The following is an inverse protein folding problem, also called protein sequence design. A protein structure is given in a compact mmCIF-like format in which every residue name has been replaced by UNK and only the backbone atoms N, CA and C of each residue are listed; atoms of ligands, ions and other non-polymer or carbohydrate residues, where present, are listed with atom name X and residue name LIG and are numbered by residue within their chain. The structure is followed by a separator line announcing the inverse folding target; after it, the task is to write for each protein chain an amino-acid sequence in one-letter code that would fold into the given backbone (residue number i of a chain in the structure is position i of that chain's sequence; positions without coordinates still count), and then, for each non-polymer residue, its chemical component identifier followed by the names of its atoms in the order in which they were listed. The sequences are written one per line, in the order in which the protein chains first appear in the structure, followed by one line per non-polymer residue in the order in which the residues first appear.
data_IF_343998237884
#
_entry.id   IF_343998237884
#
_cell.length_a   1.000
_cell.length_b   1.000
_cell.length_c   1.000
_cell.angle_alpha   90.00
_cell.angle_beta   90.00
_cell.angle_gamma   90.00
#
_symmetry.space_group_name_H-M   'P 1'
#
loop_
_entity.id
_entity.type
_entity.pdbx_description
1 polymer ?
#
# COMPACT_ATOMS: atom_id res chain seq x y z
N UNK A 1 -14.36 5.70 -3.49
CA UNK A 1 -14.12 4.67 -2.21
C UNK A 1 -13.35 5.47 -1.12
N UNK A 2 -13.87 5.69 0.15
CA UNK A 2 -13.30 6.44 1.30
C UNK A 2 -11.38 5.63 1.35
N UNK A 3 -10.81 6.82 2.07
CA UNK A 3 -9.35 6.57 1.98
C UNK A 3 -9.47 4.95 1.91
N UNK A 4 -9.04 4.38 0.90
CA UNK A 4 -8.31 2.74 0.94
C UNK A 4 -7.42 2.71 1.37
N UNK A 5 -7.09 1.77 2.63
CA UNK A 5 -5.74 1.31 2.89
C UNK A 5 -4.56 0.65 2.27
N UNK A 6 -3.55 1.30 1.55
CA UNK A 6 -2.10 1.22 0.94
C UNK A 6 -1.96 -0.35 1.03
N UNK A 7 -2.25 -0.71 2.51
CA UNK A 7 -1.45 -1.99 2.50
C UNK A 7 -2.38 -3.07 2.03
N UNK A 8 -3.79 -2.96 2.58
CA UNK A 8 -4.95 -3.52 1.93
C UNK A 8 -4.85 -3.60 0.57
N UNK A 9 -4.71 -2.84 -0.18
CA UNK A 9 -4.85 -2.51 -1.25
C UNK A 9 -3.54 -2.85 -2.02
N UNK A 10 -2.67 -3.26 -1.71
CA UNK A 10 -1.33 -4.14 -1.95
C UNK A 10 -1.53 -5.73 -1.84
N UNK A 11 -2.08 -5.94 -0.83
CA UNK A 11 -2.39 -7.24 -0.58
C UNK A 11 -2.95 -7.92 -1.64
N UNK A 12 -4.30 -7.32 -1.62
CA UNK A 12 -5.39 -7.46 -2.98
C UNK A 12 -4.75 -7.79 -4.64
N UNK A 13 -3.70 -6.34 -4.64
CA UNK A 13 -3.02 -6.69 -5.56
C UNK A 13 -2.24 -7.95 -5.89
N UNK A 14 -1.60 -8.37 -5.05
CA UNK A 14 -0.43 -9.23 -4.98
C UNK A 14 -1.25 -10.55 -5.30
N UNK A 15 -2.46 -10.59 -4.48
CA UNK A 15 -2.78 -12.04 -4.89
C UNK A 15 -3.78 -12.22 -6.11
N UNK A 16 -4.42 -10.90 -6.52
CA UNK A 16 -4.91 -11.16 -7.99
C UNK A 16 -3.46 -11.58 -9.10
N UNK A 17 -2.20 -10.81 -8.74
CA UNK A 17 -1.18 -11.00 -9.70
C UNK A 17 -0.98 -12.58 -9.82
N UNK A 18 -0.62 -13.09 -8.92
CA UNK A 18 -0.17 -14.32 -8.49
C UNK A 18 -1.32 -15.37 -9.12
N UNK A 19 -2.52 -15.15 -9.50
CA UNK A 19 -3.13 -15.81 -9.96
C UNK A 19 -2.85 -15.81 -11.62
N UNK A 20 -1.94 -15.25 -12.38
CA UNK A 20 -1.15 -14.34 -13.58
C UNK A 20 -0.12 -15.62 -13.49
N UNK A 21 0.19 -16.99 -14.10
CA UNK A 21 0.84 -17.87 -14.55
C UNK A 21 1.75 -17.71 -15.92
N UNK A 22 2.17 -16.90 -16.32
CA UNK A 22 3.08 -16.77 -17.50
C UNK A 22 4.43 -17.42 -17.65
N UNK A 23 4.45 -18.46 -18.66
CA UNK A 23 5.26 -19.01 -18.99
C UNK A 23 6.60 -18.33 -18.93
N UNK A 24 7.80 -18.42 -18.68
CA UNK A 24 9.11 -17.16 -19.39
C UNK A 24 9.06 -16.24 -18.76
N UNK A 25 7.70 -15.39 -17.83
CA UNK A 25 7.83 -14.14 -17.19
C UNK A 25 8.24 -14.01 -15.90
N UNK A 26 9.01 -13.60 -15.35
CA UNK A 26 9.08 -13.19 -13.50
C UNK A 26 7.77 -12.64 -12.85
N UNK A 27 7.08 -13.16 -12.16
CA UNK A 27 6.03 -12.32 -11.44
C UNK A 27 6.08 -11.36 -10.95
N UNK A 28 7.09 -10.66 -11.15
CA UNK A 28 7.49 -9.08 -10.72
C UNK A 28 7.07 -8.39 -12.20
N UNK A 29 7.54 -8.86 -12.89
CA UNK A 29 7.41 -7.94 -14.17
C UNK A 29 5.68 -8.02 -14.43
N UNK A 30 5.55 -8.97 -14.01
CA UNK A 30 3.65 -8.81 -14.22
C UNK A 30 2.90 -7.80 -13.22
N UNK A 31 3.51 -7.94 -11.98
CA UNK A 31 3.37 -6.55 -10.91
C UNK A 31 3.42 -5.40 -11.27
N UNK A 32 4.64 -5.00 -12.15
CA UNK A 32 5.16 -4.08 -12.20
C UNK A 32 4.44 -3.15 -13.57
N UNK A 33 4.28 -4.19 -14.39
CA UNK A 33 3.35 -3.96 -15.67
C UNK A 33 1.90 -3.85 -14.93
N UNK A 34 1.16 -4.71 -14.20
CA UNK A 34 -0.25 -4.25 -13.82
C UNK A 34 -0.58 -3.55 -13.11
N UNK A 35 0.17 -2.71 -12.04
CA UNK A 35 -0.21 -2.04 -11.32
C UNK A 35 -0.74 -0.68 -11.43
N UNK A 36 -0.36 -0.19 -12.24
CA UNK A 36 -1.38 1.21 -13.29
C UNK A 36 -2.14 0.91 -13.35
N UNK A 37 -3.21 -0.38 -13.50
CA UNK A 37 -4.45 -1.19 -13.76
C UNK A 37 -5.08 -1.13 -12.52
N UNK A 38 -4.41 -1.15 -11.26
CA UNK A 38 -5.12 -1.20 -10.03
C UNK A 38 -5.21 0.15 -9.82
N UNK A 39 -4.53 1.14 -10.00
CA UNK A 39 -4.62 2.65 -9.18
C UNK A 39 -5.71 3.37 -10.07
N UNK A 40 -6.62 4.38 -9.51
CA UNK A 40 -7.36 5.59 -9.85
C UNK A 40 -7.31 6.37 -9.29
N UNK A 41 -8.00 7.71 -9.94
CA UNK A 41 -7.81 8.85 -9.91
C UNK A 41 -6.29 9.61 -9.14
N UNK A 42 -5.58 10.45 -8.60
CA UNK A 42 -4.93 10.96 -7.93
C UNK A 42 -3.70 9.76 -8.17
N UNK A 43 -4.00 8.31 -7.26
CA UNK A 43 -2.99 7.46 -7.26
C UNK A 43 -2.45 6.94 -9.13
N UNK A 44 -3.22 6.96 -9.43
CA UNK A 44 -2.89 7.22 -10.60
C UNK A 44 -2.42 7.98 -11.46
N UNK A 45 -2.61 9.15 -11.41
CA UNK A 45 -1.54 10.11 -12.03
C UNK A 45 -0.75 10.38 -11.00
N UNK A 46 -0.45 10.24 -9.74
CA UNK A 46 1.02 10.31 -9.10
C UNK A 46 2.13 9.03 -10.04
N UNK A 47 1.80 7.70 -10.00
CA UNK A 47 2.67 6.92 -10.49
C UNK A 47 2.64 7.15 -12.34
N UNK A 48 2.00 7.91 -13.28
CA UNK A 48 2.01 7.98 -14.55
C UNK A 48 3.22 9.64 -14.20
N UNK A 49 3.24 10.20 -13.37
CA UNK A 49 4.17 11.50 -12.63
C UNK A 49 5.76 11.10 -12.77
N UNK A 50 6.21 9.68 -12.89
CA UNK A 50 7.31 9.50 -12.90
C UNK A 50 7.78 8.74 -14.18
N UNK A 51 8.78 10.20 -14.90
CA UNK A 51 9.14 9.86 -16.28
C UNK A 51 9.64 8.31 -16.63
N UNK A 52 8.93 7.78 -17.56
CA UNK A 52 9.57 6.32 -18.50
C UNK A 52 10.36 5.51 -17.32
N UNK A 53 10.02 4.18 -16.95
CA UNK A 53 10.75 3.29 -16.83
C UNK A 53 11.25 3.21 -15.23
N UNK A 54 10.90 4.27 -14.59
CA UNK A 54 11.33 4.86 -13.55
C UNK A 54 11.68 4.00 -11.82
N UNK A 55 10.80 2.60 -12.27
CA UNK A 55 10.73 1.83 -11.37
C UNK A 55 11.40 0.58 -11.68
N UNK A 56 12.32 0.41 -11.31
CA UNK A 56 12.81 -1.02 -12.02
C UNK A 56 13.04 -2.41 -11.44
N UNK A 57 12.05 -2.86 -10.18
CA UNK A 57 11.88 -3.37 -9.12
C UNK A 57 10.56 -3.36 -8.75
N UNK A 58 10.02 -4.35 -8.05
CA UNK A 58 8.49 -4.09 -7.51
C UNK A 58 8.59 -3.40 -6.05
N UNK A 59 9.77 -3.72 -5.50
CA UNK A 59 10.26 -3.25 -4.01
C UNK A 59 10.34 -1.66 -4.13
N UNK A 60 11.05 -1.45 -5.33
CA UNK A 60 10.67 0.37 -4.94
C UNK A 60 9.66 1.00 -5.80
N UNK A 61 8.54 -0.23 -6.22
CA UNK A 61 7.08 0.72 -6.60
C UNK A 61 6.93 0.82 -5.16
N UNK A 62 6.66 -0.70 -4.17
CA UNK A 62 6.37 -0.88 -2.99
C UNK A 62 6.34 0.64 -1.74
N UNK A 63 7.83 0.77 -1.84
CA UNK A 63 8.25 1.71 -0.98
C UNK A 63 7.94 2.93 -0.89
N UNK A 64 8.21 3.48 -2.53
CA UNK A 64 7.45 4.77 -2.49
C UNK A 64 6.04 4.98 -2.80
N UNK A 65 5.32 4.01 -3.18
CA UNK A 65 3.66 3.86 -2.75
C UNK A 65 3.21 4.13 -1.60
N UNK A 66 4.24 3.23 -0.66
CA UNK A 66 3.85 3.44 0.98
C UNK A 66 4.39 4.61 1.44
N UNK A 67 5.08 5.02 1.29
CA UNK A 67 5.99 6.61 1.43
C UNK A 67 4.78 7.57 1.31
N UNK A 68 4.62 7.28 -0.01
CA UNK A 68 3.23 8.65 -0.41
C UNK A 68 1.83 8.63 0.29
N UNK A 69 1.66 7.40 0.04
CA UNK A 69 0.15 7.19 0.42
C UNK A 69 -0.36 6.72 2.23
N UNK A 70 1.02 6.17 2.64
CA UNK A 70 1.03 5.79 4.35
C UNK A 70 2.01 6.21 5.34
N UNK A 71 2.05 7.91 5.24
CA UNK A 71 3.34 8.52 5.78
C UNK A 71 3.61 8.30 7.17
N UNK A 72 5.04 8.27 7.44
CA UNK A 72 5.22 7.91 8.90
C UNK A 72 4.35 8.59 10.26
N UNK A 73 3.66 9.53 9.78
CA UNK A 73 2.93 10.51 10.56
C UNK A 73 1.79 9.73 11.04
N UNK A 74 1.39 9.03 10.50
CA UNK A 74 0.43 8.14 10.69
C UNK A 74 1.32 6.98 11.66
N UNK A 75 2.03 6.48 11.46
CA UNK A 75 2.76 5.90 12.44
C UNK A 75 2.98 6.59 14.00
N UNK A 76 2.89 7.51 13.65
CA UNK A 76 3.37 8.87 15.12
C UNK A 76 2.22 8.93 15.65
N UNK A 77 0.95 8.96 14.83
CA UNK A 77 -0.29 9.48 15.20
C UNK A 77 -0.81 7.96 16.26
N UNK A 78 -0.50 6.58 15.88
CA UNK A 78 -0.71 5.44 16.39
C UNK A 78 -0.24 5.10 17.46
N UNK A 79 1.18 5.66 17.56
CA UNK A 79 2.06 5.62 18.98
C UNK A 79 1.84 6.63 19.93
N UNK A 80 1.02 7.84 19.10
CA UNK A 80 0.93 9.15 19.90
C UNK A 80 -0.39 8.30 20.93
N UNK A 81 -1.55 7.89 19.98
CA UNK A 81 -2.59 7.59 20.99
C UNK A 81 -2.85 6.28 21.69
N UNK A 82 -1.67 5.12 21.44
CA UNK A 82 -1.42 4.39 22.39
C UNK A 82 -0.47 4.55 23.29
N UNK A 83 -0.03 6.08 22.95
CA UNK A 83 1.02 6.21 24.62
C UNK A 83 0.09 7.35 25.23
N UNK A 84 -0.98 7.73 24.84
CA UNK A 84 -1.57 8.90 25.41
C UNK A 84 -2.78 7.97 26.42
N UNK A 85 -3.20 6.41 25.84
CA UNK A 85 -4.24 5.69 26.02
C UNK A 85 -4.57 5.75 27.82
N UNK A 86 -5.44 5.89 27.88
CA UNK A 86 -5.90 5.63 29.63
C UNK A 86 -7.08 5.07 29.96
N UNK A 87 -7.32 3.91 30.74
CA UNK A 87 -8.02 2.87 30.65
C UNK A 87 -9.04 3.84 31.75
N UNK A 88 -10.35 3.91 31.73
CA UNK A 88 -11.36 4.39 32.78
C UNK A 88 -11.78 3.83 33.68
N UNK A 89 -12.12 4.03 34.81
CA UNK A 89 -12.42 3.34 35.95
C UNK A 89 -13.55 2.04 35.63
N UNK A 90 -14.46 2.93 34.91
CA UNK A 90 -15.35 1.89 34.52
C UNK A 90 -15.31 0.87 33.00
N UNK A 91 -13.85 1.06 32.33
CA UNK A 91 -13.71 0.14 31.36
C UNK A 91 -13.83 -1.29 31.66
N UNK A 92 -13.80 -2.02 31.28
CA UNK A 92 -13.65 -3.60 31.19
C UNK A 92 -12.19 -3.95 30.83
N UNK A 93 -11.41 -4.66 30.57
CA UNK A 93 -10.12 -5.01 30.14
C UNK A 93 -10.49 -6.36 29.32
N UNK A 94 -11.73 -6.85 28.90
CA UNK A 94 -11.71 -8.31 28.37
C UNK A 94 -13.01 -7.83 27.49
N UNK A 95 -12.69 -8.14 26.17
CA UNK A 95 -13.54 -7.89 25.02
C UNK A 95 -15.46 -8.56 25.61
#
# INVERSE_FOLDING_TARGET
LPSEDPYTHLASFIEICNTFKITGVPPQAVRLSLFSFSLAGEAKRWLHSFKGNTFRTWEEVVDKFLKKYFPESKTAEGKLEISSFHQFPDESLSE
#
